data_IF_572900838203
#
_entry.id   IF_572900838203
#
_cell.length_a   1.000
_cell.length_b   1.000
_cell.length_c   1.000
_cell.angle_alpha   90.00
_cell.angle_beta   90.00
_cell.angle_gamma   90.00
#
_symmetry.space_group_name_H-M   'P 1'
#
loop_
_entity.id
_entity.type
_entity.pdbx_description
1 polymer ?
#
# COMPACT_ATOMS: atom_id res chain seq x y z
N UNK A 1 29.05 -21.20 43.15
CA UNK A 1 28.25 -21.48 42.11
C UNK A 1 28.06 -20.52 40.68
N UNK A 2 28.41 -21.49 39.51
CA UNK A 2 27.95 -20.27 38.41
C UNK A 2 26.21 -19.88 38.57
N UNK A 3 26.46 -18.63 37.62
CA UNK A 3 24.53 -18.15 38.00
C UNK A 3 24.46 -18.36 36.36
N UNK A 4 23.18 -19.43 35.81
CA UNK A 4 23.03 -19.55 34.66
C UNK A 4 22.79 -18.13 33.67
N UNK A 5 23.23 -18.22 32.83
CA UNK A 5 23.23 -17.19 31.49
C UNK A 5 21.28 -17.02 31.26
N UNK A 6 21.16 -15.92 31.46
CA UNK A 6 19.66 -15.34 31.35
C UNK A 6 19.26 -14.77 30.37
N UNK A 7 20.72 -14.92 29.34
CA UNK A 7 20.48 -14.17 28.58
C UNK A 7 19.92 -15.23 27.29
N UNK A 8 18.83 -14.93 26.01
CA UNK A 8 18.42 -15.54 25.16
C UNK A 8 19.77 -16.42 24.75
N UNK A 9 19.62 -18.02 24.54
CA UNK A 9 20.83 -18.75 23.95
C UNK A 9 21.36 -18.33 22.62
N UNK A 10 19.85 -17.68 21.82
CA UNK A 10 20.34 -17.34 20.13
C UNK A 10 19.71 -15.62 19.78
N UNK A 11 20.72 -14.85 19.58
CA UNK A 11 20.42 -13.76 19.29
C UNK A 11 18.91 -13.51 18.36
N UNK A 12 19.80 -14.65 17.54
CA UNK A 12 18.93 -14.73 15.76
C UNK A 12 17.22 -14.53 15.82
N UNK A 13 16.98 -15.71 17.31
CA UNK A 13 15.28 -15.15 17.51
C UNK A 13 15.05 -13.28 17.17
N UNK A 14 15.65 -12.85 18.37
CA UNK A 14 15.47 -11.10 18.72
C UNK A 14 15.30 -10.50 17.25
N UNK A 15 14.17 -10.92 17.02
CA UNK A 15 13.87 -9.55 15.74
C UNK A 15 13.26 -8.42 16.20
N UNK A 16 14.13 -6.90 16.21
CA UNK A 16 13.42 -6.17 16.81
C UNK A 16 13.68 -4.78 15.93
N UNK A 17 12.40 -4.08 15.58
CA UNK A 17 12.05 -3.57 14.63
C UNK A 17 12.86 -2.12 14.05
N UNK A 18 13.85 -2.16 13.19
CA UNK A 18 14.87 -0.80 12.79
C UNK A 18 13.73 0.82 13.29
N UNK A 19 14.89 1.48 13.36
CA UNK A 19 14.37 3.16 13.23
C UNK A 19 13.84 3.17 12.37
N UNK A 20 14.66 2.86 10.75
CA UNK A 20 13.78 2.96 9.61
C UNK A 20 13.99 1.76 8.58
N UNK A 21 13.31 1.25 7.88
CA UNK A 21 13.30 0.03 6.67
C UNK A 21 14.40 0.13 6.26
N UNK A 22 14.91 -0.56 5.29
CA UNK A 22 15.80 -0.67 3.94
C UNK A 22 14.94 -1.08 2.66
N UNK A 23 15.17 0.20 1.86
CA UNK A 23 14.73 -0.14 0.38
C UNK A 23 15.05 -1.68 -0.25
N UNK A 24 16.48 -1.57 -0.43
CA UNK A 24 17.24 -2.42 -0.75
C UNK A 24 16.48 -4.13 -0.45
N UNK A 25 15.74 -4.18 0.92
CA UNK A 25 15.78 -5.52 1.43
C UNK A 25 13.91 -5.98 1.39
N UNK A 26 13.08 -4.36 0.27
CA UNK A 26 11.86 -5.16 0.42
C UNK A 26 11.73 -5.99 -0.29
N UNK A 27 12.46 -5.89 -1.82
CA UNK A 27 11.98 -6.62 -2.44
C UNK A 27 12.44 -8.06 -2.16
N UNK A 28 13.43 -8.37 -1.29
CA UNK A 28 13.75 -9.78 -0.85
C UNK A 28 12.53 -10.32 -0.12
N UNK A 29 11.83 -9.38 0.40
CA UNK A 29 11.30 -10.08 1.77
C UNK A 29 9.63 -10.28 1.21
N UNK A 30 8.85 -9.25 0.41
CA UNK A 30 7.64 -9.28 -0.27
C UNK A 30 6.94 -10.46 -0.82
N UNK A 31 5.96 -10.92 -0.24
CA UNK A 31 5.49 -12.30 -0.61
C UNK A 31 5.52 -12.66 -1.87
N UNK A 32 4.56 -11.58 -2.72
CA UNK A 32 4.24 -11.12 -4.26
C UNK A 32 5.24 -10.31 -4.96
N UNK A 33 6.39 -9.84 -4.91
CA UNK A 33 6.80 -9.27 -5.71
C UNK A 33 6.01 -8.01 -6.68
N UNK A 34 4.83 -7.71 -6.36
CA UNK A 34 4.35 -7.43 -7.76
C UNK A 34 5.29 -5.65 -7.89
N UNK A 35 5.52 -5.02 -6.83
CA UNK A 35 6.30 -3.53 -6.91
C UNK A 35 7.42 -3.57 -6.97
N UNK A 36 8.26 -4.73 -7.32
CA UNK A 36 9.45 -4.98 -7.06
C UNK A 36 9.74 -3.89 -7.99
N UNK A 37 9.86 -3.45 -9.13
CA UNK A 37 10.82 -2.45 -9.74
C UNK A 37 10.09 -1.25 -9.57
N UNK A 38 8.90 -0.99 -8.50
CA UNK A 38 8.66 0.47 -8.31
C UNK A 38 9.68 1.47 -6.95
N UNK A 39 10.37 2.13 -7.23
CA UNK A 39 11.13 3.06 -6.43
C UNK A 39 10.37 3.48 -5.26
N UNK A 40 9.11 4.31 -5.82
CA UNK A 40 8.33 4.50 -5.15
C UNK A 40 7.61 3.84 -3.87
N UNK A 41 7.76 2.70 -4.34
CA UNK A 41 6.60 1.40 -3.28
C UNK A 41 8.14 1.30 -2.85
N UNK A 42 9.12 1.08 -2.82
CA UNK A 42 9.99 0.50 -2.31
C UNK A 42 10.55 1.45 -1.12
N UNK A 43 10.75 3.03 -1.33
CA UNK A 43 10.89 3.28 -0.58
C UNK A 43 9.76 3.96 0.32
N UNK A 44 8.42 4.01 -0.12
CA UNK A 44 7.29 3.68 1.13
C UNK A 44 7.39 3.00 1.88
N UNK A 45 7.75 1.66 1.62
CA UNK A 45 7.44 0.74 2.51
C UNK A 45 8.78 0.76 3.47
N UNK A 46 10.00 1.37 2.86
CA UNK A 46 10.67 1.58 4.22
C UNK A 46 10.77 2.69 5.21
N UNK A 47 9.79 3.48 4.47
CA UNK A 47 9.58 4.56 5.06
C UNK A 47 8.62 4.32 6.48
N UNK A 48 7.65 3.47 5.69
CA UNK A 48 6.22 2.89 6.70
C UNK A 48 7.01 2.48 7.99
N UNK A 49 8.19 1.94 7.54
CA UNK A 49 8.74 1.28 9.19
C UNK A 49 9.05 2.33 9.88
N UNK A 50 9.65 3.57 9.80
CA UNK A 50 9.93 4.83 10.60
C UNK A 50 8.45 5.24 11.60
N UNK A 51 7.69 5.22 10.37
CA UNK A 51 6.06 5.19 10.99
C UNK A 51 5.96 4.02 11.80
N UNK A 52 5.84 2.97 11.73
CA UNK A 52 5.75 1.74 12.87
C UNK A 52 6.16 1.97 13.84
N UNK A 53 7.40 2.23 13.58
CA UNK A 53 8.64 2.24 14.98
C UNK A 53 8.09 3.73 15.66
N UNK A 54 7.60 4.75 15.38
CA UNK A 54 7.22 5.97 16.02
C UNK A 54 6.01 5.60 16.38
N UNK A 55 5.12 4.78 15.62
CA UNK A 55 3.76 4.24 16.21
C UNK A 55 4.01 3.92 17.68
N UNK A 56 4.58 2.65 17.30
CA UNK A 56 4.44 1.73 18.25
C UNK A 56 5.17 2.17 19.73
N UNK A 57 5.90 2.92 19.40
CA UNK A 57 6.88 4.01 20.61
C UNK A 57 8.14 2.65 20.44
N UNK A 58 8.49 2.37 19.44
CA UNK A 58 10.04 1.87 19.32
C UNK A 58 11.22 2.75 20.41
N UNK A 59 11.02 4.45 19.94
CA UNK A 59 12.23 5.12 21.29
C UNK A 59 11.55 4.94 22.28
N UNK A 60 10.92 4.16 23.29
CA UNK A 60 10.54 4.14 24.27
C UNK A 60 11.04 2.40 24.81
N UNK A 61 10.71 1.83 23.68
CA UNK A 61 10.76 0.20 24.33
C UNK A 61 11.23 -0.34 22.86
N UNK A 62 11.37 -1.73 22.98
CA UNK A 62 12.32 -2.53 22.08
C UNK A 62 10.50 -3.16 21.33
N UNK A 63 10.66 -3.09 20.02
CA UNK A 63 9.20 -3.58 19.00
C UNK A 63 10.15 -4.62 18.34
N UNK A 64 9.33 -6.13 19.23
CA UNK A 64 9.93 -7.32 18.50
C UNK A 64 8.94 -7.77 17.29
N UNK A 65 9.80 -7.13 16.38
CA UNK A 65 8.76 -7.22 14.70
C UNK A 65 9.88 -7.10 13.64
N UNK A 66 9.96 -8.33 12.87
CA UNK A 66 10.52 -7.85 11.66
C UNK A 66 10.14 -7.19 10.56
N UNK A 67 11.36 -6.29 10.12
CA UNK A 67 10.83 -5.25 9.00
C UNK A 67 10.12 -5.60 7.95
N UNK A 68 10.76 -6.93 7.90
CA UNK A 68 9.56 -7.66 6.28
C UNK A 68 7.95 -7.62 7.01
N UNK A 69 7.79 -7.89 8.05
CA UNK A 69 6.61 -8.16 8.53
C UNK A 69 5.62 -6.52 8.21
N UNK A 70 6.19 -5.27 8.25
CA UNK A 70 5.51 -3.84 8.10
C UNK A 70 5.64 -4.09 6.51
N UNK A 71 6.71 -4.71 6.01
CA UNK A 71 6.17 -4.41 4.42
C UNK A 71 5.36 -5.18 3.45
N UNK A 72 5.25 -6.16 4.28
CA UNK A 72 4.34 -6.84 4.26
C UNK A 72 2.88 -6.53 3.97
N UNK A 73 2.64 -5.90 4.98
CA UNK A 73 1.38 -5.27 5.19
C UNK A 73 1.23 -3.81 4.78
N UNK A 74 2.38 -3.25 4.09
CA UNK A 74 2.28 -2.33 3.52
C UNK A 74 1.99 -2.71 1.85
N UNK A 75 2.56 -3.71 1.62
CA UNK A 75 2.02 -4.08 0.17
C UNK A 75 1.23 -4.67 0.20
N UNK A 76 -0.29 -5.02 1.03
CA UNK A 76 -0.95 -5.19 1.64
C UNK A 76 -2.03 -4.30 1.02
N UNK A 77 -1.86 -3.26 2.02
CA UNK A 77 -2.65 -2.07 1.90
C UNK A 77 -2.53 -1.32 0.13
N UNK A 78 -1.12 -1.20 -0.24
CA UNK A 78 -1.31 -0.53 -1.23
C UNK A 78 -2.09 -1.26 -2.12
N UNK A 79 -2.09 -2.67 -2.49
CA UNK A 79 -3.02 -3.60 -3.04
C UNK A 79 -4.07 -3.08 -3.15
N UNK A 80 -4.47 -3.12 -1.74
CA UNK A 80 -6.26 -2.73 -1.34
C UNK A 80 -6.62 -1.18 -1.53
N UNK A 81 -5.80 -0.47 -1.40
CA UNK A 81 -5.61 0.75 -1.97
C UNK A 81 -5.95 0.99 -3.59
N UNK A 82 -5.33 0.36 -4.13
CA UNK A 82 -5.30 0.26 -6.12
C UNK A 82 -6.81 -0.41 -6.22
N UNK A 83 -7.02 -1.28 -5.51
CA UNK A 83 -8.12 -1.77 -6.00
C UNK A 83 -9.73 -0.82 -5.72
N UNK A 84 -9.33 -0.34 -4.54
CA UNK A 84 -10.31 0.73 -4.10
C UNK A 84 -10.60 1.94 -5.57
N UNK A 85 -9.29 2.23 -5.77
CA UNK A 85 -8.70 3.54 -6.62
C UNK A 85 -9.38 2.77 -7.79
N UNK A 86 -9.14 1.14 -8.13
CA UNK A 86 -9.48 1.30 -9.45
C UNK A 86 -10.98 0.80 -9.83
N UNK A 87 -11.61 0.94 -8.81
CA UNK A 87 -12.85 0.72 -8.54
C UNK A 87 -13.93 1.76 -8.85
N UNK A 88 -13.11 2.83 -8.29
CA UNK A 88 -13.67 4.19 -8.10
C UNK A 88 -13.40 5.19 -9.81
N UNK A 89 -12.60 4.60 -10.25
CA UNK A 89 -12.02 5.42 -11.43
C UNK A 89 -13.17 4.63 -12.82
N UNK A 90 -13.17 3.12 -12.26
CA UNK A 90 -14.19 2.91 -13.19
C UNK A 90 -15.87 2.88 -12.83
N UNK A 91 -16.34 3.42 -11.79
CA UNK A 91 -17.04 4.08 -11.67
C UNK A 91 -17.35 5.53 -12.15
N UNK A 92 -16.49 5.75 -12.14
CA UNK A 92 -16.54 6.92 -12.64
C UNK A 92 -16.34 7.25 -14.15
N UNK A 93 -15.56 6.63 -14.83
CA UNK A 93 -15.51 6.46 -15.61
C UNK A 93 -16.70 5.92 -16.70
N UNK A 94 -17.21 4.96 -16.03
CA UNK A 94 -19.03 4.23 -16.64
C UNK A 94 -19.88 5.48 -16.47
N UNK A 95 -19.85 6.61 -15.82
CA UNK A 95 -20.74 7.16 -15.04
C UNK A 95 -20.12 8.48 -16.51
N UNK A 96 -19.14 8.50 -16.87
CA UNK A 96 -19.15 10.11 -17.83
C UNK A 96 -19.36 9.13 -19.41
N UNK A 97 -18.93 7.92 -19.49
CA UNK A 97 -19.34 6.98 -20.91
C UNK A 97 -20.82 7.33 -20.63
N UNK A 98 -21.55 7.24 -19.51
CA UNK A 98 -22.83 6.89 -20.06
C UNK A 98 -23.81 8.58 -19.18
N UNK A 99 -22.71 9.62 -19.67
CA UNK A 99 -23.23 10.67 -19.39
C UNK A 99 -24.33 11.04 -17.92
N UNK A 100 -23.49 10.28 -16.81
CA UNK A 100 -24.71 9.73 -15.73
C UNK A 100 -25.23 10.13 -14.89
N UNK A 101 -24.58 11.76 -14.41
CA UNK A 101 -25.32 12.56 -13.40
C UNK A 101 -26.25 13.37 -13.63
N UNK A 102 -26.32 13.79 -15.01
CA UNK A 102 -26.94 14.27 -15.49
C UNK A 102 -27.13 13.84 -17.09
N UNK A 103 -27.19 12.63 -16.84
CA UNK A 103 -27.09 11.90 -18.32
C UNK A 103 -27.91 11.66 -18.93
N UNK A 104 -28.37 11.79 -19.90
CA UNK A 104 -29.42 11.38 -20.46
C UNK A 104 -30.00 11.24 -21.95
N UNK A 105 -30.25 10.37 -22.85
CA UNK A 105 -30.10 10.22 -24.45
C UNK A 105 -31.41 10.87 -24.77
N UNK A 106 -31.25 11.27 -26.23
CA UNK A 106 -32.19 11.35 -26.55
C UNK A 106 -32.94 10.47 -27.24
N UNK A 107 -33.84 10.63 -28.03
CA UNK A 107 -35.10 9.95 -28.73
C UNK A 107 -34.28 9.00 -29.41
N UNK A 108 -33.25 9.40 -29.83
CA UNK A 108 -32.32 8.50 -30.88
C UNK A 108 -31.23 6.91 -29.82
N UNK A 109 -31.00 7.62 -28.50
CA UNK A 109 -30.34 6.75 -27.81
C UNK A 109 -28.94 7.21 -27.77
N UNK A 110 -29.35 8.92 -28.32
CA UNK A 110 -27.78 9.29 -27.92
C UNK A 110 -27.39 10.29 -27.30
N UNK A 111 -26.45 10.71 -25.84
CA UNK A 111 -25.68 11.24 -25.06
C UNK A 111 -25.86 12.40 -25.36
N UNK A 112 -27.61 13.14 -24.59
CA UNK A 112 -27.63 14.84 -24.78
C UNK A 112 -26.72 15.89 -24.02
N UNK A 113 -26.25 15.29 -22.89
CA UNK A 113 -24.98 15.84 -22.16
C UNK A 113 -23.49 15.04 -22.46
N UNK A 114 -22.75 15.92 -22.22
CA UNK A 114 -21.43 15.29 -22.49
C UNK A 114 -20.34 16.46 -23.26
N UNK A 115 -20.12 16.77 -23.15
CA UNK A 115 -19.35 17.73 -24.76
C UNK A 115 -18.57 16.79 -25.66
N UNK A 116 -18.17 15.82 -25.60
CA UNK A 116 -17.46 14.59 -26.82
C UNK A 116 -18.78 14.23 -27.49
N UNK A 117 -19.79 14.35 -27.64
CA UNK A 117 -20.96 14.02 -28.22
C UNK A 117 -21.26 14.91 -28.96
N UNK A 118 -21.42 16.50 -29.22
CA UNK A 118 -22.13 17.74 -29.01
C UNK A 118 -21.96 17.93 -30.98
N UNK A 119 -20.80 16.99 -31.57
CA UNK A 119 -21.10 16.65 -32.69
C UNK A 119 -21.54 15.47 -33.64
N UNK A 120 -21.99 15.05 -32.61
CA UNK A 120 -22.93 14.15 -33.15
C UNK A 120 -24.66 14.26 -33.71
N UNK A 121 -25.29 15.45 -33.27
CA UNK A 121 -26.28 15.95 -33.92
C UNK A 121 -26.71 15.51 -35.31
#
# INVERSE_FOLDING_TARGET
MAIPNLNPASTTNANILPVTGNADNVAATLPFGIYDGSDSFLSGASDQVAFAYKKLGGDVLDIELAEGNVYAAYEEAVLEYSYIVNLHQSKNSLSDYLGATTGSFDEDGQFLSGSTLSGSN
#
